data_IF_485633662490
#
_entry.id   IF_485633662490
#
_cell.length_a   1.000
_cell.length_b   1.000
_cell.length_c   1.000
_cell.angle_alpha   90.00
_cell.angle_beta   90.00
_cell.angle_gamma   90.00
#
_symmetry.space_group_name_H-M   'P 1'
#
loop_
_entity.id
_entity.type
_entity.pdbx_description
1 polymer ?
#
# COMPACT_ATOMS: atom_id res chain seq x y z
N UNK A 1 31.67 9.26 22.82
CA UNK A 1 31.70 8.46 21.58
C UNK A 1 30.20 8.32 20.82
N UNK A 2 29.82 8.57 19.36
CA UNK A 2 28.65 8.82 18.77
C UNK A 2 29.20 7.01 18.40
N UNK A 3 27.90 6.60 18.52
CA UNK A 3 28.03 4.81 17.64
C UNK A 3 28.18 5.67 16.29
N UNK A 4 28.81 4.54 15.65
CA UNK A 4 29.59 4.79 14.31
C UNK A 4 28.38 4.39 13.58
N UNK A 5 28.13 5.24 12.46
CA UNK A 5 27.06 4.96 11.17
C UNK A 5 27.28 3.97 10.46
N UNK A 6 26.53 2.33 11.29
CA UNK A 6 26.51 1.27 10.46
C UNK A 6 26.95 1.22 8.81
N UNK A 7 27.95 0.86 8.31
CA UNK A 7 28.19 0.52 7.01
C UNK A 7 26.54 0.29 6.21
N UNK A 8 26.52 0.97 5.29
CA UNK A 8 25.29 0.87 4.54
C UNK A 8 25.51 -0.67 3.66
N UNK A 9 24.59 -1.92 4.38
CA UNK A 9 24.43 -2.62 3.18
C UNK A 9 24.52 -2.08 1.75
N UNK A 10 25.62 -3.08 0.91
CA UNK A 10 24.83 -2.63 -0.77
C UNK A 10 23.71 -2.91 -1.36
N UNK A 11 23.05 -1.38 -2.10
CA UNK A 11 21.61 -1.71 -1.96
C UNK A 11 21.50 -3.08 -3.69
N UNK A 12 20.20 -3.24 -3.10
CA UNK A 12 20.05 -4.69 -4.47
C UNK A 12 20.23 -3.51 -5.79
N UNK A 13 20.85 -4.55 -7.01
CA UNK A 13 20.55 -3.69 -7.97
C UNK A 13 19.54 -3.11 -8.78
N UNK A 14 18.30 -3.47 -8.35
CA UNK A 14 16.89 -3.51 -8.37
C UNK A 14 16.65 -1.95 -7.43
N UNK A 15 16.94 -1.71 -6.56
CA UNK A 15 17.05 -0.67 -6.09
C UNK A 15 17.95 0.49 -6.13
N UNK A 16 18.96 0.58 -7.50
CA UNK A 16 20.06 1.11 -7.88
C UNK A 16 19.40 1.61 -9.08
N UNK A 17 18.64 1.05 -9.70
CA UNK A 17 18.25 0.81 -11.46
C UNK A 17 16.83 0.20 -11.31
N UNK A 18 15.91 0.61 -10.56
CA UNK A 18 14.51 0.55 -10.85
C UNK A 18 13.91 0.05 -12.15
N UNK A 19 12.86 -0.99 -12.50
CA UNK A 19 11.98 -0.68 -13.50
C UNK A 19 11.21 0.47 -13.38
N UNK A 20 10.17 0.94 -14.21
CA UNK A 20 9.28 1.75 -15.07
C UNK A 20 8.02 1.24 -14.81
N UNK A 21 7.01 1.62 -13.83
CA UNK A 21 6.05 1.16 -13.69
C UNK A 21 4.97 0.93 -14.98
N UNK A 22 5.14 1.77 -16.31
CA UNK A 22 4.87 1.98 -17.42
C UNK A 22 5.24 0.48 -18.58
N UNK A 23 6.40 0.00 -18.07
CA UNK A 23 6.87 -1.13 -18.24
C UNK A 23 6.64 -2.07 -18.46
N UNK A 24 5.72 -2.15 -17.17
CA UNK A 24 5.65 -3.86 -16.57
C UNK A 24 4.47 -4.40 -17.11
N UNK A 25 4.55 -5.67 -17.07
CA UNK A 25 3.49 -6.40 -17.89
C UNK A 25 3.56 -7.08 -16.79
N UNK A 26 2.07 -7.30 -16.04
CA UNK A 26 1.50 -7.53 -15.28
C UNK A 26 1.34 -9.19 -14.71
N UNK A 27 1.24 -9.72 -16.32
CA UNK A 27 1.39 -11.20 -16.54
C UNK A 27 2.38 -12.03 -16.11
N UNK A 28 3.77 -11.44 -15.79
CA UNK A 28 4.55 -11.83 -15.84
C UNK A 28 4.77 -11.81 -13.95
N UNK A 29 3.79 -11.78 -13.22
CA UNK A 29 3.99 -11.61 -11.82
C UNK A 29 2.96 -12.16 -10.97
N UNK A 30 2.81 -13.10 -9.99
CA UNK A 30 2.08 -13.71 -9.53
C UNK A 30 0.96 -12.95 -8.39
N UNK A 31 1.88 -11.94 -8.14
CA UNK A 31 1.12 -10.93 -7.20
C UNK A 31 2.20 -9.83 -6.81
N UNK A 32 1.43 -8.42 -6.77
CA UNK A 32 2.20 -7.02 -6.53
C UNK A 32 2.10 -6.93 -4.91
N UNK A 33 3.27 -6.02 -4.43
CA UNK A 33 3.37 -5.34 -2.97
C UNK A 33 4.04 -4.10 -2.91
N UNK A 34 2.85 -3.59 -2.71
CA UNK A 34 3.34 -2.08 -2.14
C UNK A 34 3.89 -1.59 -0.58
N UNK A 35 4.69 -1.11 -0.39
CA UNK A 35 5.30 -1.00 0.92
C UNK A 35 4.96 0.34 1.45
N UNK A 36 4.89 0.55 2.64
CA UNK A 36 4.59 1.95 2.85
C UNK A 36 5.94 3.08 3.02
N UNK A 37 5.81 4.11 3.88
CA UNK A 37 6.46 5.39 3.97
C UNK A 37 5.54 6.28 3.48
N UNK A 38 5.96 7.72 3.70
CA UNK A 38 4.47 8.86 3.60
C UNK A 38 5.10 8.94 1.84
N UNK A 39 6.41 8.67 1.13
CA UNK A 39 6.46 8.84 -0.16
C UNK A 39 5.27 8.10 -1.07
N UNK A 40 4.22 6.82 -1.42
CA UNK A 40 3.45 6.59 -1.87
C UNK A 40 1.91 8.13 -1.99
N UNK A 41 1.92 8.46 -0.81
CA UNK A 41 0.67 9.81 -0.60
C UNK A 41 1.35 11.03 -1.75
N UNK A 42 2.62 10.54 -2.11
CA UNK A 42 3.09 12.16 -2.92
C UNK A 42 3.11 11.89 -4.81
N UNK A 43 3.73 10.44 -4.66
CA UNK A 43 3.70 10.28 -6.25
C UNK A 43 2.54 8.84 -6.96
N UNK A 44 2.66 7.91 -5.99
CA UNK A 44 1.57 6.71 -6.15
C UNK A 44 -0.23 7.11 -6.41
N UNK A 45 0.03 8.15 -5.30
CA UNK A 45 -2.05 8.58 -5.05
C UNK A 45 -2.25 9.04 -6.26
N UNK A 46 -1.81 9.28 -7.40
CA UNK A 46 -1.90 10.00 -9.25
C UNK A 46 -1.43 9.61 -9.82
N UNK A 47 -0.60 8.09 -9.93
CA UNK A 47 -0.12 7.44 -11.01
C UNK A 47 -0.65 6.58 -11.91
N UNK A 48 -0.90 6.87 -12.95
CA UNK A 48 -1.41 6.32 -13.69
C UNK A 48 -1.10 5.07 -14.39
N UNK A 49 0.41 4.97 -14.73
CA UNK A 49 0.79 3.31 -14.51
C UNK A 49 0.40 2.36 -12.94
N UNK A 50 0.84 2.96 -12.39
CA UNK A 50 0.67 2.63 -10.49
C UNK A 50 -1.08 1.90 -10.69
N UNK A 51 -1.90 3.14 -11.02
CA UNK A 51 -3.07 2.27 -11.12
C UNK A 51 -3.65 1.41 -12.17
N UNK A 52 -2.95 1.28 -13.41
CA UNK A 52 -3.16 0.05 -14.05
C UNK A 52 -3.00 -1.23 -13.67
N UNK A 53 -1.34 -1.49 -12.97
CA UNK A 53 -0.89 -2.33 -12.39
C UNK A 53 -1.72 -2.67 -11.24
N UNK A 54 -2.36 -1.92 -10.15
CA UNK A 54 -3.27 -2.66 -9.16
C UNK A 54 -4.59 -3.32 -9.87
N UNK A 55 -5.24 -2.25 -11.00
CA UNK A 55 -6.37 -2.89 -11.60
C UNK A 55 -6.31 -4.22 -12.62
N UNK A 56 -5.45 -4.37 -13.20
CA UNK A 56 -5.09 -5.27 -14.11
C UNK A 56 -4.72 -6.42 -13.34
N UNK A 57 -3.77 -6.11 -12.21
CA UNK A 57 -3.36 -7.62 -11.24
C UNK A 57 -5.08 -7.88 -10.30
N UNK A 58 -5.36 -7.31 -9.86
CA UNK A 58 -6.72 -7.44 -9.49
C UNK A 58 -7.83 -8.54 -10.13
N UNK A 59 -7.91 -7.51 -11.49
CA UNK A 59 -9.08 -8.29 -12.42
C UNK A 59 -8.36 -10.12 -13.15
N UNK A 60 -7.70 -9.96 -12.61
CA UNK A 60 -6.69 -11.46 -13.15
C UNK A 60 -6.90 -12.24 -11.46
N UNK A 61 -7.82 -11.65 -10.83
CA UNK A 61 -7.58 -12.73 -9.91
C UNK A 61 -6.29 -12.77 -8.90
N UNK A 62 -5.16 -11.91 -9.21
CA UNK A 62 -4.11 -12.24 -8.32
C UNK A 62 -3.80 -11.19 -6.83
N UNK A 63 -2.81 -11.41 -5.94
CA UNK A 63 -3.10 -10.65 -4.99
C UNK A 63 -2.51 -9.68 -5.08
N UNK A 64 -2.92 -8.32 -4.71
CA UNK A 64 -2.32 -6.94 -4.34
C UNK A 64 -2.69 -6.82 -3.14
N UNK A 65 -0.98 -6.43 -1.96
CA UNK A 65 -0.76 -6.54 -0.93
C UNK A 65 -0.21 -5.07 -0.66
N UNK A 66 -0.88 -4.06 0.24
CA UNK A 66 -0.28 -3.01 0.31
C UNK A 66 -0.45 -2.78 1.98
N UNK A 67 0.49 -2.07 2.25
CA UNK A 67 1.00 -1.84 3.78
C UNK A 67 0.97 -0.58 4.57
N UNK A 68 0.90 0.00 5.44
CA UNK A 68 0.78 1.94 6.05
C UNK A 68 0.33 2.51 4.80
N UNK A 69 1.35 3.66 4.56
CA UNK A 69 0.75 4.40 3.32
C UNK A 69 1.01 3.75 2.04
N UNK A 70 1.40 2.75 1.95
CA UNK A 70 0.94 1.94 0.24
C UNK A 70 -0.11 2.23 -0.31
N UNK A 71 -1.25 1.58 0.88
CA UNK A 71 -2.77 2.22 0.41
C UNK A 71 -2.76 3.54 -0.38
N UNK A 72 -2.06 4.35 -0.06
CA UNK A 72 -2.53 5.39 -0.49
C UNK A 72 -2.36 5.75 -2.70
N UNK A 73 -1.50 4.36 -2.78
CA UNK A 73 -1.66 4.15 -4.13
C UNK A 73 -3.31 3.49 -5.12
N UNK A 74 -3.91 3.46 -3.95
CA UNK A 74 -5.06 3.14 -4.57
C UNK A 74 -6.38 4.17 -4.81
N UNK A 75 -5.69 5.38 -4.59
CA UNK A 75 -6.19 6.79 -5.05
C UNK A 75 -6.54 6.81 -6.41
N UNK A 76 -5.14 6.45 -6.87
CA UNK A 76 -4.93 6.43 -8.12
C UNK A 76 -6.24 5.79 -8.97
N UNK A 77 -6.50 4.81 -8.42
CA UNK A 77 -7.93 3.65 -9.26
C UNK A 77 -8.88 4.94 -8.94
N UNK A 78 -9.19 5.72 -8.86
CA UNK A 78 -10.60 5.86 -8.33
C UNK A 78 -11.67 6.16 -9.43
N UNK A 79 -10.81 6.56 -10.82
CA UNK A 79 -11.56 6.98 -11.93
C UNK A 79 -11.97 5.41 -13.22
N UNK A 80 -11.21 4.47 -11.98
CA UNK A 80 -11.34 3.27 -13.16
C UNK A 80 -13.02 3.26 -13.73
N UNK A 81 -13.42 2.84 -14.60
CA UNK A 81 -14.06 2.30 -15.45
C UNK A 81 -15.66 1.39 -14.76
N UNK A 82 -16.27 1.64 -13.70
CA UNK A 82 -16.95 1.36 -13.19
C UNK A 82 -16.72 1.31 -11.26
N UNK A 83 -15.64 2.64 -10.97
CA UNK A 83 -15.75 2.81 -10.03
C UNK A 83 -14.48 2.39 -9.47
N UNK A 84 -13.77 2.56 -8.70
CA UNK A 84 -12.55 2.45 -7.42
C UNK A 84 -12.98 0.56 -7.47
N UNK A 85 -11.75 -0.56 -7.83
CA UNK A 85 -11.87 -1.75 -6.98
C UNK A 85 -11.76 -2.10 -5.80
N UNK A 86 -11.98 -0.88 -5.00
CA UNK A 86 -11.70 -1.09 -3.68
C UNK A 86 -13.19 -0.59 -2.92
N UNK A 87 -14.04 -0.02 -3.68
CA UNK A 87 -15.12 0.59 -2.92
C UNK A 87 -16.46 -0.84 -2.59
N UNK A 88 -17.01 -0.39 -1.40
CA UNK A 88 -17.35 -1.37 -0.51
C UNK A 88 -16.97 -2.70 -0.19
N UNK A 89 -15.50 -2.58 -0.19
CA UNK A 89 -14.31 -2.88 0.12
C UNK A 89 -13.46 -3.22 1.51
N UNK A 90 -13.75 -4.18 2.33
CA UNK A 90 -12.87 -4.19 3.43
C UNK A 90 -11.24 -4.09 3.16
N UNK A 91 -10.75 -2.89 4.14
CA UNK A 91 -9.21 -2.66 3.80
C UNK A 91 -8.64 -2.20 5.05
N UNK A 92 -7.66 -2.23 5.12
CA UNK A 92 -6.75 -0.95 6.44
C UNK A 92 -5.65 -0.10 5.79
N UNK A 93 -5.20 1.07 6.84
CA UNK A 93 -3.61 1.58 6.30
C UNK A 93 -3.79 2.55 7.43
N UNK A 94 -2.67 3.04 7.41
CA UNK A 94 -2.07 3.95 8.23
C UNK A 94 -3.29 5.16 8.98
N UNK A 95 -3.45 4.59 9.75
CA UNK A 95 -4.62 5.38 10.56
C UNK A 95 -4.57 7.01 11.12
N UNK A 96 -5.70 7.53 11.08
CA UNK A 96 -5.63 9.15 11.27
C UNK A 96 -4.61 9.17 12.75
N UNK A 97 -4.76 7.83 14.05
CA UNK A 97 -4.61 8.17 15.02
C UNK A 97 -2.93 8.02 15.10
N UNK A 98 -2.44 7.12 14.27
CA UNK A 98 -0.84 6.84 13.95
C UNK A 98 -0.30 8.26 13.53
N UNK A 99 -1.26 8.93 12.23
CA UNK A 99 -0.39 10.63 11.75
C UNK A 99 -0.44 11.39 12.80
N UNK A 100 -1.64 11.41 13.30
CA UNK A 100 -1.38 12.50 14.80
C UNK A 100 -0.56 12.07 15.36
N UNK A 101 0.00 10.94 15.83
CA UNK A 101 0.93 10.51 16.98
C UNK A 101 2.37 10.75 16.12
N UNK A 102 2.19 10.48 14.97
CA UNK A 102 3.59 10.34 14.23
C UNK A 102 3.82 11.94 13.78
N UNK A 103 2.62 13.28 14.20
CA UNK A 103 3.13 14.60 14.82
C UNK A 103 2.80 15.13 12.82
N UNK A 104 2.95 14.84 11.40
CA UNK A 104 2.02 15.35 10.41
C UNK A 104 0.91 14.89 9.90
N UNK A 105 -0.34 14.65 10.85
CA UNK A 105 -1.49 14.74 10.53
C UNK A 105 -1.80 16.06 10.07
N UNK A 106 -1.49 16.86 11.19
CA UNK A 106 -2.17 18.58 11.13
C UNK A 106 -1.07 19.50 9.89
N UNK A 107 0.26 18.76 9.15
CA UNK A 107 0.85 19.30 8.06
C UNK A 107 0.03 18.63 6.64
N UNK A 108 -0.85 17.51 6.47
CA UNK A 108 -0.78 16.66 5.43
C UNK A 108 -1.91 17.33 4.74
N UNK A 109 -1.67 17.41 3.33
CA UNK A 109 -2.89 17.97 2.80
C UNK A 109 -3.85 17.36 2.28
N UNK A 110 -4.11 15.71 3.02
CA UNK A 110 -4.74 15.23 3.05
C UNK A 110 -4.74 13.76 4.05
N UNK A 111 -5.65 13.27 4.78
CA UNK A 111 -4.96 11.87 5.70
C UNK A 111 -5.62 10.55 5.05
N UNK A 112 -4.70 9.63 4.70
CA UNK A 112 -5.05 8.99 4.11
C UNK A 112 -6.30 7.69 4.50
N UNK A 113 -6.42 7.43 5.40
CA UNK A 113 -7.84 6.59 6.26
C UNK A 113 -9.31 7.67 6.03
N UNK A 114 -9.19 8.75 5.92
CA UNK A 114 -10.09 9.49 5.45
C UNK A 114 -10.73 9.39 3.68
N UNK A 115 -9.38 9.76 3.27
CA UNK A 115 -9.54 9.92 1.95
C UNK A 115 -10.27 8.42 1.10
N UNK A 116 -9.66 7.22 1.78
CA UNK A 116 -9.87 6.13 1.33
C UNK A 116 -11.69 5.87 2.03
N UNK A 117 -11.66 6.01 3.02
CA UNK A 117 -13.52 6.11 3.21
C UNK A 117 -14.27 6.99 2.45
N UNK A 118 -14.10 8.44 1.92
CA UNK A 118 -14.67 8.95 0.98
C UNK A 118 -14.62 8.61 -0.11
N UNK A 119 -13.73 7.48 -0.54
CA UNK A 119 -13.78 6.71 -2.00
C UNK A 119 -14.46 5.42 -1.83
N UNK A 120 -15.02 5.68 -0.61
CA UNK A 120 -16.06 4.27 -0.34
C UNK A 120 -15.52 2.64 0.23
N UNK A 121 -14.50 2.77 0.79
CA UNK A 121 -13.70 1.91 1.62
C UNK A 121 -14.58 1.45 2.69
N UNK A 122 -14.69 0.45 3.15
CA UNK A 122 -14.94 -0.20 4.57
C UNK A 122 -13.80 -0.34 5.45
N UNK A 123 -13.47 0.86 5.63
CA UNK A 123 -12.15 1.04 5.98
C UNK A 123 -12.34 0.42 7.71
N UNK A 124 -11.05 -0.68 8.09
CA UNK A 124 -11.03 -1.43 10.08
C UNK A 124 -9.91 -0.68 10.39
N UNK A 125 -10.32 -0.61 11.25
CA UNK A 125 -8.89 -0.16 12.29
C UNK A 125 -8.77 -0.91 13.31
N UNK A 126 -7.33 -0.87 13.87
CA UNK A 126 -6.66 -1.57 14.79
C UNK A 126 -6.28 -0.67 15.55
N UNK A 127 -6.00 -1.41 17.28
CA UNK A 127 -4.52 -0.24 17.70
C UNK A 127 -3.36 0.44 17.20
N UNK A 128 -3.41 1.81 17.33
CA UNK A 128 -2.19 2.55 16.70
C UNK A 128 -0.85 1.24 17.02
N UNK A 129 -0.24 1.31 16.19
CA UNK A 129 1.23 0.85 16.10
C UNK A 129 1.44 -0.77 16.16
N UNK A 130 0.43 -1.80 16.43
CA UNK A 130 -0.10 -3.09 16.74
C UNK A 130 0.19 -3.58 15.42
N UNK A 131 -0.14 -5.15 15.28
CA UNK A 131 0.39 -5.66 13.76
C UNK A 131 -1.73 -5.95 13.52
N UNK A 132 -1.79 -5.36 12.82
CA UNK A 132 -3.43 -5.68 11.44
C UNK A 132 -3.51 -6.03 10.73
N UNK A 133 -4.08 -6.97 9.93
CA UNK A 133 -4.08 -7.38 8.58
C UNK A 133 -5.29 -7.25 8.41
N UNK A 134 -6.14 -7.03 7.28
CA UNK A 134 -7.25 -7.03 6.60
C UNK A 134 -7.03 -7.79 4.98
N UNK A 135 -7.13 -9.04 4.91
CA UNK A 135 -7.68 -9.61 3.80
C UNK A 135 -9.06 -9.95 3.33
N UNK A 136 -9.44 -8.97 2.00
CA UNK A 136 -10.53 -9.46 1.40
C UNK A 136 -10.16 -9.66 0.12
N UNK A 137 -10.47 -10.94 -0.33
CA UNK A 137 -10.56 -11.60 -1.61
C UNK A 137 -9.01 -11.75 -1.99
N UNK A 138 -8.78 -10.85 -3.24
CA UNK A 138 -7.47 -10.81 -3.64
C UNK A 138 -6.56 -9.24 -3.42
N UNK A 139 -7.36 -8.35 -2.13
CA UNK A 139 -7.04 -7.27 -2.03
C UNK A 139 -6.45 -7.53 -0.25
N UNK A 140 -5.01 -7.93 0.08
CA UNK A 140 -4.74 -7.67 0.85
C UNK A 140 -3.71 -6.64 1.81
N UNK A 141 -4.38 -5.83 3.22
CA UNK A 141 -3.51 -4.45 3.16
C UNK A 141 -3.27 -4.77 5.04
N UNK A 142 -2.11 -3.87 4.90
CA UNK A 142 -1.95 -3.88 6.51
C UNK A 142 -1.67 -2.47 6.96
N UNK A 143 -2.07 -1.79 8.05
CA UNK A 143 -2.27 -0.90 8.49
C UNK A 143 -0.94 -0.01 9.13
N UNK A 144 0.65 -0.59 9.44
CA UNK A 144 1.35 0.18 9.97
C UNK A 144 2.55 -0.57 9.73
N UNK A 145 3.85 -0.54 9.58
CA UNK A 145 4.97 -1.04 9.84
C UNK A 145 5.05 -2.62 10.36
N UNK A 146 4.21 -2.97 11.77
CA UNK A 146 4.21 -3.74 12.62
C UNK A 146 3.36 -4.82 11.72
N UNK A 147 2.72 -4.29 10.61
CA UNK A 147 1.77 -5.49 10.33
C UNK A 147 2.68 -5.90 8.40
N UNK A 148 3.72 -5.50 8.41
CA UNK A 148 4.28 -5.76 7.23
C UNK A 148 4.56 -7.37 7.48
N UNK A 149 5.35 -8.17 8.23
CA UNK A 149 5.25 -9.43 8.48
C UNK A 149 4.18 -10.24 8.42
N UNK A 150 3.07 -10.50 9.13
CA UNK A 150 2.22 -11.05 9.14
C UNK A 150 1.28 -10.62 7.67
N UNK A 151 1.26 -9.23 7.20
CA UNK A 151 0.95 -9.06 5.70
C UNK A 151 1.70 -10.04 4.80
N UNK A 152 3.32 -9.80 4.61
CA UNK A 152 3.99 -10.90 4.37
C UNK A 152 3.48 -12.10 3.96
N UNK A 153 2.85 -13.21 5.16
CA UNK A 153 2.51 -14.51 5.68
C UNK A 153 1.39 -14.30 4.73
N UNK A 154 0.06 -13.98 4.86
CA UNK A 154 -1.17 -13.83 3.73
C UNK A 154 -0.71 -13.82 2.79
N UNK A 155 -0.04 -12.90 2.03
CA UNK A 155 0.52 -12.82 0.62
C UNK A 155 1.06 -14.00 0.30
N UNK A 156 2.40 -14.89 0.91
CA UNK A 156 2.85 -16.29 0.97
C UNK A 156 1.45 -17.31 0.28
N UNK A 157 0.56 -17.22 1.34
CA UNK A 157 -0.27 -18.23 1.32
C UNK A 157 -1.16 -17.95 0.29
N UNK A 158 -1.67 -16.40 -0.16
CA UNK A 158 -2.20 -16.43 -1.04
C UNK A 158 -1.89 -16.53 -2.93
N UNK A 159 -0.96 -17.07 -2.54
CA UNK A 159 0.13 -17.17 -3.82
C UNK A 159 0.00 -18.86 -4.09
N UNK A 160 -0.37 -19.17 -5.88
CA UNK A 160 -0.85 -20.70 -6.20
C UNK A 160 0.30 -21.32 -6.51
#
# INVERSE_FOLDING_TARGET
MRPGRGARSPRSPQLESPLVLADIDTAAYDAVFYPGGHGPMEDLASDADSARVITETLAADKPVALVCHGPAALVATSDAPGGPPFAGRRLTAFTNAEETQGGLAAKAPWLLQDRLRELGADFVEAEPWGPHVVVDGRLLTGQNPASSLPLAQELSAALR
#
